data_IF_918610691187
#
_entry.id   IF_918610691187
#
_cell.length_a   1.000
_cell.length_b   1.000
_cell.length_c   1.000
_cell.angle_alpha   90.00
_cell.angle_beta   90.00
_cell.angle_gamma   90.00
#
_symmetry.space_group_name_H-M   'P 1'
#
loop_
_entity.id
_entity.type
_entity.pdbx_description
1 polymer ?
#
# COMPACT_ATOMS: atom_id res chain seq x y z
N UNK A 1 9.71 0.44 27.21
CA UNK A 1 10.40 -1.25 26.62
C UNK A 1 8.94 -1.51 25.28
N UNK A 2 9.29 -0.81 24.20
CA UNK A 2 7.92 -1.42 23.92
C UNK A 2 9.27 -2.70 22.34
N UNK A 3 8.76 -4.16 22.85
CA UNK A 3 9.25 -4.68 22.03
C UNK A 3 8.42 -4.97 20.76
N UNK A 4 8.38 -4.54 19.37
CA UNK A 4 7.98 -5.21 18.23
C UNK A 4 8.99 -5.84 17.66
N UNK A 5 8.49 -7.12 17.83
CA UNK A 5 8.97 -8.23 16.91
C UNK A 5 8.03 -7.71 15.27
N UNK A 6 8.67 -8.32 14.59
CA UNK A 6 9.24 -8.89 13.96
C UNK A 6 10.16 -9.00 13.02
N UNK A 7 11.82 -9.67 13.00
CA UNK A 7 12.29 -10.17 12.08
C UNK A 7 11.71 -10.73 10.87
N UNK A 8 10.98 -10.17 10.33
CA UNK A 8 10.45 -11.07 8.75
C UNK A 8 11.54 -11.57 7.86
N UNK A 9 11.94 -12.56 8.00
CA UNK A 9 13.45 -13.05 7.02
C UNK A 9 12.55 -13.52 5.61
N UNK A 10 12.28 -12.42 4.71
CA UNK A 10 11.82 -13.05 3.15
C UNK A 10 13.26 -13.51 3.10
N UNK A 11 13.06 -14.98 2.80
CA UNK A 11 13.75 -15.94 2.22
C UNK A 11 14.28 -16.16 1.14
N UNK A 12 13.65 -15.38 0.22
CA UNK A 12 14.17 -15.47 -1.05
C UNK A 12 14.92 -14.60 -1.66
N UNK A 13 15.54 -13.65 -0.72
CA UNK A 13 16.51 -12.14 -1.60
C UNK A 13 18.14 -12.65 -0.78
N UNK A 14 18.62 -13.41 -1.22
CA UNK A 14 20.25 -13.69 -1.46
C UNK A 14 21.29 -12.59 -1.72
N UNK A 15 21.12 -11.12 -0.94
CA UNK A 15 21.74 -10.02 -1.06
C UNK A 15 22.02 -9.69 0.40
N UNK A 16 23.28 -10.16 1.17
CA UNK A 16 23.51 -9.64 2.63
C UNK A 16 23.77 -8.21 1.93
N UNK A 17 22.93 -6.67 2.54
CA UNK A 17 23.71 -5.83 2.36
C UNK A 17 22.50 -4.92 3.44
N UNK A 18 22.92 -4.29 4.34
CA UNK A 18 22.48 -3.65 5.33
C UNK A 18 20.92 -2.66 5.01
N UNK A 19 20.13 -3.00 4.60
CA UNK A 19 18.65 -2.50 4.19
C UNK A 19 18.19 -2.36 5.38
N UNK A 20 17.67 -0.77 5.60
CA UNK A 20 16.31 -0.82 6.40
C UNK A 20 15.39 -1.61 6.99
N UNK A 21 15.25 -2.25 7.93
CA UNK A 21 13.84 -3.18 7.43
C UNK A 21 12.40 -3.03 6.78
N UNK A 22 12.17 -1.43 6.78
CA UNK A 22 11.53 -1.01 5.85
C UNK A 22 11.55 -1.06 4.20
N UNK A 23 12.88 -0.72 4.48
CA UNK A 23 13.42 -0.78 2.31
C UNK A 23 13.05 -2.06 1.89
N UNK A 24 13.30 -3.29 2.70
CA UNK A 24 13.16 -4.73 2.50
C UNK A 24 11.87 -4.75 2.61
N UNK A 25 10.95 -4.47 3.20
CA UNK A 25 9.59 -4.47 3.11
C UNK A 25 8.74 -4.10 1.91
N UNK A 26 9.22 -2.76 1.52
CA UNK A 26 8.74 -1.87 0.31
C UNK A 26 8.87 -3.16 -1.09
N UNK A 27 10.15 -3.69 -1.00
CA UNK A 27 10.79 -4.37 -1.84
C UNK A 27 9.96 -5.66 -2.16
N UNK A 28 9.38 -6.32 -1.01
CA UNK A 28 8.54 -7.40 -0.57
C UNK A 28 7.63 -7.42 -1.45
N UNK A 29 6.81 -6.26 -0.79
CA UNK A 29 5.59 -5.77 -1.42
C UNK A 29 5.62 -5.36 -3.01
N UNK A 30 6.12 -4.49 -3.34
CA UNK A 30 6.24 -4.36 -5.06
C UNK A 30 6.64 -5.66 -5.55
N UNK A 31 7.46 -6.87 -5.63
CA UNK A 31 7.52 -8.23 -5.68
C UNK A 31 5.58 -8.60 -5.69
N UNK A 32 5.17 -9.13 -4.51
CA UNK A 32 3.93 -9.57 -4.49
C UNK A 32 2.80 -8.23 -4.98
N UNK A 33 2.94 -7.34 -5.25
CA UNK A 33 2.01 -6.52 -6.49
C UNK A 33 2.82 -6.54 -8.21
N UNK A 34 3.77 -6.96 -8.23
CA UNK A 34 3.41 -7.39 -9.29
C UNK A 34 2.94 -8.69 -9.88
N UNK A 35 2.94 -9.84 -8.82
CA UNK A 35 2.18 -10.60 -9.16
C UNK A 35 0.51 -10.44 -8.38
N UNK A 36 0.51 -9.37 -8.19
CA UNK A 36 -1.06 -8.68 -8.21
C UNK A 36 -1.44 -9.18 -6.71
N UNK A 37 -0.70 -9.63 -5.67
CA UNK A 37 -1.36 -9.89 -4.67
C UNK A 37 -1.56 -8.74 -3.72
N UNK A 38 -2.82 -8.87 -3.58
CA UNK A 38 -3.74 -7.49 -3.10
C UNK A 38 -3.34 -6.83 -1.76
N UNK A 39 -2.71 -7.70 -0.67
CA UNK A 39 -2.28 -7.26 0.36
C UNK A 39 -0.95 -6.69 0.14
N UNK A 40 -0.03 -6.84 -0.68
CA UNK A 40 1.40 -6.32 -1.16
C UNK A 40 1.10 -5.05 -1.85
N UNK A 41 -0.19 -5.08 -2.81
CA UNK A 41 -0.83 -3.54 -3.43
C UNK A 41 -1.89 -3.05 -2.79
N UNK A 42 -2.20 -3.13 -0.77
CA UNK A 42 -2.73 -1.90 0.07
C UNK A 42 -1.12 -1.73 0.01
N UNK A 43 -0.53 -2.61 0.82
CA UNK A 43 0.56 -2.16 1.43
C UNK A 43 1.94 -1.20 1.20
N UNK A 44 2.07 -1.51 -0.10
CA UNK A 44 2.68 -0.94 -1.21
C UNK A 44 1.55 0.83 -1.38
N UNK A 45 0.39 0.86 -1.81
CA UNK A 45 0.13 1.94 -1.56
C UNK A 45 0.20 2.94 -0.04
N UNK A 46 0.20 2.28 0.94
CA UNK A 46 0.76 2.78 2.31
C UNK A 46 1.45 3.26 2.25
N UNK A 47 2.97 2.34 1.78
CA UNK A 47 4.09 3.06 1.89
C UNK A 47 4.17 4.37 0.66
N UNK A 48 3.46 4.48 -0.35
CA UNK A 48 3.61 5.47 -1.27
C UNK A 48 2.65 6.61 -0.35
N UNK A 49 2.16 6.49 0.41
CA UNK A 49 1.33 7.74 0.80
C UNK A 49 1.53 8.47 1.69
N UNK A 50 2.17 6.94 3.23
CA UNK A 50 3.34 7.64 3.86
C UNK A 50 4.81 7.66 4.40
N UNK A 51 5.13 8.12 2.79
CA UNK A 51 6.69 7.94 2.55
C UNK A 51 7.75 6.54 3.61
N UNK A 52 7.03 5.45 3.81
CA UNK A 52 7.75 4.47 4.26
C UNK A 52 8.35 3.60 3.72
N UNK A 53 9.62 3.69 3.71
CA UNK A 53 10.87 3.09 2.76
C UNK A 53 10.81 3.45 1.12
N UNK A 54 9.67 4.11 1.06
CA UNK A 54 9.63 4.54 -0.43
C UNK A 54 9.70 6.47 -0.03
N UNK A 55 9.96 7.28 -1.56
CA UNK A 55 9.10 8.92 -1.63
C UNK A 55 7.55 8.50 -1.21
N UNK A 56 7.26 9.70 -0.85
CA UNK A 56 5.86 10.19 -0.89
C UNK A 56 5.26 10.44 -2.28
N UNK A 57 4.44 9.70 -2.85
CA UNK A 57 3.98 9.82 -3.86
C UNK A 57 2.42 9.22 -4.00
N UNK A 58 1.78 10.02 -3.28
CA UNK A 58 -0.03 9.92 -3.92
C UNK A 58 -0.70 9.28 -4.41
N UNK A 59 -0.14 9.80 -6.22
CA UNK A 59 -0.93 8.90 -7.21
C UNK A 59 -0.18 7.61 -6.92
N UNK A 60 1.11 7.19 -6.99
CA UNK A 60 0.92 5.55 -6.86
C UNK A 60 0.51 5.32 -5.67
N UNK A 61 -0.10 5.57 -4.45
CA UNK A 61 -0.76 5.27 -3.58
C UNK A 61 -2.25 4.73 -3.84
N UNK A 62 -2.79 5.40 -4.44
CA UNK A 62 -4.15 5.41 -5.23
C UNK A 62 -4.22 4.33 -6.27
N UNK A 63 -3.12 4.77 -7.44
CA UNK A 63 -2.75 3.21 -8.22
C UNK A 63 -3.03 2.15 -7.49
N UNK A 64 -2.09 1.95 -6.21
CA UNK A 64 -2.08 0.40 -6.23
C UNK A 64 -3.06 0.10 -5.40
N UNK A 65 -3.74 1.02 -4.60
CA UNK A 65 -5.08 0.90 -3.89
C UNK A 65 -6.17 0.52 -4.95
N UNK A 66 -6.18 1.18 -5.84
CA UNK A 66 -7.11 0.80 -6.92
C UNK A 66 -7.00 -0.69 -7.81
N UNK A 67 -5.72 -1.24 -7.55
CA UNK A 67 -5.31 -3.00 -8.57
C UNK A 67 -6.24 -3.37 -7.32
N UNK A 68 -5.65 -2.99 -5.92
CA UNK A 68 -6.21 -4.14 -4.79
C UNK A 68 -7.77 -4.51 -4.72
N UNK A 69 -8.51 -3.23 -4.69
CA UNK A 69 -9.99 -2.51 -4.84
C UNK A 69 -10.35 -3.76 -6.24
N UNK A 70 -9.69 -3.21 -7.25
CA UNK A 70 -10.20 -4.47 -8.21
C UNK A 70 -10.38 -5.88 -8.20
N UNK A 71 -9.54 -6.58 -7.21
CA UNK A 71 -9.72 -7.54 -6.92
C UNK A 71 -10.74 -7.64 -5.48
N UNK A 72 -11.23 -6.73 -4.86
CA UNK A 72 -12.10 -7.08 -4.27
C UNK A 72 -12.11 -6.95 -2.52
N UNK A 73 -10.53 -6.37 -2.42
CA UNK A 73 -9.72 -6.59 -1.46
C UNK A 73 -10.33 -5.22 -0.75
N UNK A 74 -11.18 -5.20 0.64
CA UNK A 74 -11.90 -4.04 1.46
C UNK A 74 -11.12 -3.33 2.07
N UNK A 75 -9.85 -3.48 2.45
CA UNK A 75 -9.57 -2.55 3.00
C UNK A 75 -8.45 -1.07 1.90
N UNK A 76 -8.39 -2.12 0.89
CA UNK A 76 -7.97 -0.93 0.14
C UNK A 76 -9.30 -0.28 -0.91
N UNK A 77 -10.62 -0.85 -1.21
CA UNK A 77 -11.33 -0.17 -1.45
C UNK A 77 -11.65 1.17 -0.05
N UNK A 78 -11.63 0.60 1.12
CA UNK A 78 -11.41 2.11 1.81
C UNK A 78 -10.38 2.80 2.02
N UNK A 79 -9.40 2.44 1.71
CA UNK A 79 -8.43 3.36 1.55
C UNK A 79 -8.52 4.26 -0.02
N UNK A 80 -8.32 3.53 -0.89
CA UNK A 80 -9.23 4.36 -1.73
C UNK A 80 -10.03 5.79 -2.01
N UNK A 81 -10.97 4.79 -1.19
CA UNK A 81 -12.75 5.64 -0.96
C UNK A 81 -11.86 7.47 0.09
N UNK A 82 -11.47 6.72 1.16
CA UNK A 82 -10.39 7.82 1.82
C UNK A 82 -9.49 8.77 0.85
N UNK A 83 -8.67 8.29 -0.17
CA UNK A 83 -7.98 9.12 -0.79
C UNK A 83 -8.96 10.21 -2.13
N UNK A 84 -10.28 9.94 -2.29
CA UNK A 84 -11.06 10.76 -3.15
C UNK A 84 -11.72 11.48 -2.05
N UNK A 85 -12.36 11.30 -0.44
CA UNK A 85 -12.55 12.04 0.18
C UNK A 85 -11.51 13.37 0.51
N UNK A 86 -10.50 12.80 0.86
CA UNK A 86 -9.33 14.01 0.69
C UNK A 86 -9.01 14.73 -0.23
N UNK A 87 -8.91 14.10 -1.29
CA UNK A 87 -8.53 14.66 -2.52
C UNK A 87 -6.87 14.16 -2.61
N UNK A 88 -6.35 13.02 -1.94
CA UNK A 88 -4.99 13.05 -1.42
C UNK A 88 -4.56 11.89 -2.68
N UNK A 89 -3.77 12.30 -3.56
CA UNK A 89 -3.39 11.84 -5.08
C UNK A 89 -4.14 11.63 -5.86
N UNK A 90 -5.56 11.99 -6.02
CA UNK A 90 -6.13 12.71 -7.02
C UNK A 90 -7.32 13.46 -6.73
N UNK A 91 -8.00 13.64 -7.49
CA UNK A 91 -8.99 14.84 -7.36
C UNK A 91 -10.01 14.52 -6.38
N UNK A 92 -10.45 15.26 -5.25
CA UNK A 92 -11.45 14.83 -4.55
C UNK A 92 -12.98 14.63 -5.16
N UNK A 93 -13.38 13.58 -4.24
CA UNK A 93 -14.57 12.82 -5.36
C UNK A 93 -15.52 12.31 -4.49
N UNK A 94 -16.47 13.02 -3.53
CA UNK A 94 -17.01 12.59 -2.26
C UNK A 94 -17.78 11.42 -3.04
N UNK A 95 -18.70 11.78 -4.20
CA UNK A 95 -19.46 10.63 -4.41
C UNK A 95 -19.08 9.03 -4.74
N UNK A 96 -17.28 9.10 -5.27
CA UNK A 96 -16.67 8.12 -5.53
C UNK A 96 -16.37 7.85 -4.15
N UNK A 97 -16.07 8.55 -3.13
CA UNK A 97 -15.88 7.85 -1.62
C UNK A 97 -16.87 7.10 -1.60
N UNK A 98 -18.25 7.82 -1.29
CA UNK A 98 -19.15 6.84 -0.98
C UNK A 98 -19.24 5.85 -1.63
N UNK A 99 -19.50 5.56 -2.85
CA UNK A 99 -19.86 4.75 -3.91
C UNK A 99 -18.58 3.35 -3.34
N UNK A 100 -17.09 3.86 -2.86
CA UNK A 100 -16.20 3.14 -2.32
C UNK A 100 -17.18 2.31 -1.07
N UNK A 101 -16.96 3.39 -0.15
CA UNK A 101 -17.54 2.88 0.91
C UNK A 101 -18.50 2.18 1.14
N UNK A 102 -19.75 2.29 0.16
CA UNK A 102 -20.52 0.93 0.24
C UNK A 102 -20.04 -0.41 -0.23
N UNK A 103 -18.98 -0.43 -0.91
CA UNK A 103 -18.94 -1.31 -1.11
C UNK A 103 -17.54 -2.15 -1.08
N UNK A 104 -16.95 -1.82 0.43
CA UNK A 104 -15.96 -2.07 1.40
C UNK A 104 -16.67 -3.23 2.38
#
# INVERSE_FOLDING_TARGET
KGHWGSKGKCHQCGYGTYMKSTDMEVECYKKGAKEGDEVSLNNLGYCYDNGKGVDVNEKNAVKQFMKAAEKGYAEAIYNLGACYEDGTGSRKDEVKAVALYTQA
#
